data_IF_361592583593
#
_entry.id   IF_361592583593
#
_cell.length_a   1.000
_cell.length_b   1.000
_cell.length_c   1.000
_cell.angle_alpha   90.00
_cell.angle_beta   90.00
_cell.angle_gamma   90.00
#
_symmetry.space_group_name_H-M   'P 1'
#
loop_
_entity.id
_entity.type
_entity.pdbx_description
1 polymer ?
#
# COMPACT_ATOMS: atom_id res chain seq x y z
N UNK A 1 24.40 -11.55 -26.09
CA UNK A 1 23.89 -10.57 -25.68
C UNK A 1 22.83 -9.84 -25.16
N UNK A 2 21.46 -11.16 -25.40
CA UNK A 2 20.19 -10.99 -25.74
C UNK A 2 19.33 -11.18 -24.05
N UNK A 3 20.36 -12.19 -23.26
CA UNK A 3 20.17 -13.46 -22.14
C UNK A 3 19.89 -12.10 -20.69
N UNK A 4 20.62 -11.02 -21.12
CA UNK A 4 20.68 -9.82 -20.20
C UNK A 4 19.50 -8.64 -20.54
N UNK A 5 19.23 -8.80 -21.38
CA UNK A 5 18.19 -7.44 -22.16
C UNK A 5 16.67 -8.48 -21.97
N UNK A 6 16.80 -9.69 -21.56
CA UNK A 6 15.16 -10.43 -21.57
C UNK A 6 14.74 -10.31 -20.11
N UNK A 7 15.93 -10.78 -19.52
CA UNK A 7 16.16 -10.61 -17.82
C UNK A 7 15.67 -9.31 -17.20
N UNK A 8 16.04 -8.48 -17.70
CA UNK A 8 15.75 -7.01 -17.40
C UNK A 8 14.13 -6.65 -17.72
N UNK A 9 13.32 -7.07 -18.95
CA UNK A 9 11.94 -7.35 -19.13
C UNK A 9 11.12 -8.03 -18.26
N UNK A 10 11.32 -8.86 -18.18
CA UNK A 10 10.36 -10.26 -17.10
C UNK A 10 10.72 -9.29 -15.49
N UNK A 11 11.77 -8.74 -15.27
CA UNK A 11 12.12 -7.62 -13.77
C UNK A 11 11.25 -6.84 -13.81
N UNK A 12 10.92 -5.79 -14.92
CA UNK A 12 10.12 -4.90 -14.95
C UNK A 12 8.76 -5.25 -14.90
N UNK A 13 8.28 -6.13 -15.57
CA UNK A 13 6.98 -6.61 -15.96
C UNK A 13 6.51 -7.36 -14.84
N UNK A 14 7.54 -8.28 -13.66
CA UNK A 14 7.02 -8.82 -12.86
C UNK A 14 7.02 -7.59 -11.39
N UNK A 15 7.35 -7.07 -11.52
CA UNK A 15 7.54 -5.27 -10.53
C UNK A 15 6.48 -4.48 -10.46
N UNK A 16 5.61 -4.73 -11.82
CA UNK A 16 4.08 -3.77 -12.40
C UNK A 16 3.36 -4.70 -11.71
N UNK A 17 3.48 -5.88 -12.01
CA UNK A 17 2.08 -6.67 -11.69
C UNK A 17 2.37 -6.88 -10.33
N UNK A 18 3.58 -6.96 -9.05
CA UNK A 18 2.98 -6.88 -7.30
C UNK A 18 3.17 -5.69 -7.50
N UNK A 19 2.97 -4.52 -7.73
CA UNK A 19 2.55 -3.32 -7.44
C UNK A 19 0.75 -2.94 -7.61
N UNK A 20 0.29 -3.92 -8.70
CA UNK A 20 -1.02 -3.51 -9.13
C UNK A 20 -1.49 -5.13 -7.96
N UNK A 21 -0.96 -6.14 -7.62
CA UNK A 21 -1.35 -6.79 -6.54
C UNK A 21 -1.38 -6.17 -5.18
N UNK A 22 -0.37 -5.56 -5.11
CA UNK A 22 -0.02 -4.80 -3.77
C UNK A 22 -1.57 -3.90 -3.33
N UNK A 23 -1.66 -3.36 -4.38
CA UNK A 23 -2.95 -2.36 -4.43
C UNK A 23 -4.09 -2.82 -3.98
N UNK A 24 -4.35 -3.84 -4.76
CA UNK A 24 -5.84 -4.86 -4.57
C UNK A 24 -5.64 -5.17 -3.57
N UNK A 25 -4.83 -5.79 -3.12
CA UNK A 25 -4.30 -6.69 -1.37
C UNK A 25 -5.02 -5.65 -0.71
N UNK A 26 -4.55 -4.69 -0.60
CA UNK A 26 -4.38 -3.67 0.55
C UNK A 26 -5.30 -2.87 0.37
N UNK A 27 -6.07 -2.52 -0.67
CA UNK A 27 -7.47 -1.82 -0.45
C UNK A 27 -7.87 -2.80 -0.06
N UNK A 28 -8.51 -3.54 -0.40
CA UNK A 28 -9.83 -4.48 -0.29
C UNK A 28 -9.51 -4.86 1.47
N UNK A 29 -8.01 -5.21 1.96
CA UNK A 29 -8.21 -5.65 2.90
C UNK A 29 -8.42 -4.34 4.11
N UNK A 30 -8.32 -3.08 3.73
CA UNK A 30 -8.89 -1.82 4.19
C UNK A 30 -10.65 -2.13 4.50
N UNK A 31 -11.14 -2.30 3.10
CA UNK A 31 -12.75 -2.38 2.75
C UNK A 31 -13.27 -3.78 3.97
N UNK A 32 -12.39 -4.56 3.99
CA UNK A 32 -12.87 -5.80 4.51
C UNK A 32 -13.64 -5.55 6.11
N UNK A 33 -11.99 -4.92 6.76
CA UNK A 33 -11.97 -3.94 8.10
C UNK A 33 -12.67 -2.96 8.54
N UNK A 34 -13.30 -2.48 7.26
CA UNK A 34 -14.48 -1.34 7.74
C UNK A 34 -14.02 -0.24 7.91
N UNK A 35 -12.26 0.15 7.85
CA UNK A 35 -11.56 0.88 7.73
C UNK A 35 -12.04 2.10 6.49
N UNK A 36 -12.00 3.32 6.88
CA UNK A 36 -12.57 4.33 6.04
C UNK A 36 -10.91 5.13 5.79
N UNK A 37 -11.00 5.40 4.05
CA UNK A 37 -9.87 5.83 3.66
C UNK A 37 -10.50 7.08 2.76
N UNK A 38 -9.78 8.04 1.83
CA UNK A 38 -10.00 8.68 1.34
C UNK A 38 -9.15 8.79 0.15
N UNK A 39 -9.08 8.33 -1.16
CA UNK A 39 -8.52 7.82 -2.14
C UNK A 39 -8.08 8.92 -2.91
N UNK A 40 -6.66 9.10 -3.27
CA UNK A 40 -6.33 10.79 -3.75
C UNK A 40 -5.24 9.33 -5.20
N UNK A 41 -5.36 10.21 -6.18
CA UNK A 41 -4.36 10.27 -7.43
C UNK A 41 -4.81 8.72 -7.68
N UNK A 42 -5.85 8.68 -8.09
CA UNK A 42 -6.61 6.90 -8.77
C UNK A 42 -6.32 5.77 -7.70
N UNK A 43 -5.97 6.08 -6.86
CA UNK A 43 -5.42 4.64 -5.52
C UNK A 43 -4.29 5.12 -5.43
N UNK A 44 -3.14 5.56 -5.71
CA UNK A 44 -1.72 5.45 -5.01
C UNK A 44 -1.28 6.11 -3.97
N UNK A 45 -2.74 6.55 -3.63
CA UNK A 45 -2.24 7.05 -2.00
C UNK A 45 -3.47 7.28 -1.57
N UNK A 46 -3.68 6.63 -0.14
CA UNK A 46 -4.76 6.32 0.68
C UNK A 46 -4.96 7.45 1.91
N UNK A 47 -5.66 8.13 2.22
CA UNK A 47 -5.40 8.51 3.29
C UNK A 47 -6.47 8.04 4.41
N UNK A 48 -6.44 7.02 5.15
CA UNK A 48 -6.70 6.36 6.03
C UNK A 48 -7.01 7.10 7.21
N UNK A 49 -7.97 6.99 7.41
CA UNK A 49 -8.87 7.32 9.13
C UNK A 49 -9.30 6.07 9.98
N UNK A 50 -9.08 6.24 11.48
CA UNK A 50 -9.55 5.24 12.05
C UNK A 50 -9.35 5.72 13.58
N UNK A 51 -10.46 5.52 14.54
CA UNK A 51 -10.61 5.83 15.73
C UNK A 51 -9.46 7.25 15.97
N UNK A 52 -10.07 8.13 15.29
CA UNK A 52 -8.58 9.85 15.29
C UNK A 52 -7.38 9.60 14.70
N UNK A 53 -7.14 8.82 14.40
CA UNK A 53 -5.24 8.28 13.82
C UNK A 53 -5.42 8.47 12.39
N UNK A 54 -4.92 9.75 11.67
CA UNK A 54 -4.81 9.82 10.43
C UNK A 54 -3.13 9.41 9.92
N UNK A 55 -3.30 8.26 8.64
CA UNK A 55 -2.14 8.23 8.09
C UNK A 55 -2.11 7.52 6.55
N UNK A 56 -1.22 8.66 5.95
CA UNK A 56 -1.13 8.57 4.62
C UNK A 56 -0.05 7.11 4.28
N UNK A 57 -0.97 6.32 3.08
CA UNK A 57 -0.87 5.02 3.04
C UNK A 57 -0.48 4.84 1.46
N UNK A 58 0.82 4.30 0.97
CA UNK A 58 0.74 4.25 -0.97
C UNK A 58 0.78 2.42 -0.84
N UNK A 59 -0.62 1.94 -1.16
CA UNK A 59 -0.90 0.42 -1.20
C UNK A 59 0.26 -0.33 -1.99
N UNK A 60 0.66 0.72 -3.00
CA UNK A 60 1.57 -0.30 -4.28
C UNK A 60 3.02 -0.33 -3.38
N UNK A 61 3.39 -0.15 -2.46
CA UNK A 61 4.55 -0.66 -2.17
C UNK A 61 4.16 -0.65 -0.69
N UNK A 62 2.97 -0.79 -0.14
CA UNK A 62 2.78 -0.70 1.61
C UNK A 62 3.58 0.23 2.21
N UNK A 63 4.54 1.17 1.72
CA UNK A 63 4.53 2.81 2.47
C UNK A 63 3.35 2.86 3.27
N UNK A 64 3.73 3.48 4.38
CA UNK A 64 2.40 4.02 5.44
C UNK A 64 3.47 5.01 6.37
N UNK A 65 2.97 6.07 6.58
CA UNK A 65 3.24 7.48 7.72
C UNK A 65 2.01 7.62 8.51
N UNK A 66 1.88 7.14 9.69
CA UNK A 66 1.10 7.82 10.89
C UNK A 66 1.54 9.14 10.88
N UNK A 67 0.50 10.25 10.97
CA UNK A 67 0.44 11.87 10.95
C UNK A 67 1.87 12.14 11.81
N UNK A 68 2.27 12.49 12.33
CA UNK A 68 3.22 12.59 13.89
C UNK A 68 3.89 11.54 14.26
N UNK A 69 4.12 10.96 13.26
CA UNK A 69 4.85 9.86 13.68
C UNK A 69 6.15 9.01 12.14
N UNK A 70 6.67 8.47 12.42
CA UNK A 70 7.41 7.60 11.49
C UNK A 70 7.04 6.91 10.49
N UNK A 71 7.73 6.99 9.45
CA UNK A 71 7.58 6.00 8.26
C UNK A 71 7.78 4.30 8.51
N UNK A 72 6.95 3.51 8.35
CA UNK A 72 7.04 2.19 8.14
C UNK A 72 6.14 1.51 6.93
N UNK A 73 6.11 0.40 6.93
CA UNK A 73 5.37 -0.28 6.11
C UNK A 73 4.35 -1.70 5.99
N UNK A 74 3.80 -1.74 5.23
CA UNK A 74 3.08 -3.08 5.67
C UNK A 74 0.99 -2.70 5.77
N UNK A 75 0.32 -3.23 4.70
CA UNK A 75 -1.44 -2.72 5.18
C UNK A 75 -1.42 -3.11 6.69
N UNK A 76 -1.25 -4.76 7.27
CA UNK A 76 -1.21 -5.34 8.39
C UNK A 76 -0.64 -4.74 9.62
N UNK A 77 0.52 -3.79 9.44
CA UNK A 77 1.31 -3.31 10.02
C UNK A 77 0.13 -1.95 10.41
N UNK A 78 0.32 -1.19 9.71
CA UNK A 78 -0.71 0.21 9.32
C UNK A 78 -2.11 0.02 10.29
N UNK A 79 -3.11 -1.45 10.06
CA UNK A 79 -3.63 -1.73 10.74
C UNK A 79 -3.56 -2.35 12.10
N UNK A 80 -2.93 -3.23 12.47
CA UNK A 80 -2.50 -3.36 13.67
C UNK A 80 -2.09 -1.66 14.44
N UNK A 81 -1.09 -0.69 14.10
CA UNK A 81 -0.63 0.81 14.87
C UNK A 81 -1.79 1.52 15.34
N UNK A 82 -2.67 1.65 13.81
CA UNK A 82 -4.04 2.25 13.98
C UNK A 82 -5.44 1.75 15.06
N UNK A 83 -4.99 0.01 15.68
CA UNK A 83 -5.95 -0.31 16.42
C UNK A 83 -6.93 -1.15 15.83
N UNK A 84 -6.92 -1.78 14.37
CA UNK A 84 -7.77 -2.19 13.91
C UNK A 84 -7.47 -3.97 13.97
N UNK A 85 -8.54 -4.30 14.77
CA UNK A 85 -8.95 -5.77 15.30
C UNK A 85 -8.92 -6.42 14.06
#
# INVERSE_FOLDING_TARGET
MSDLAETFRLMKEHTKQKKLSNIEYSTQLLIDKGVEFESKNGGVHLIVTHNGSIADFWPSTGKFQIRGKGYSRGVKNLLCRMGVK
#
